data_IF_133764989622
#
_entry.id   IF_133764989622
#
_cell.length_a   1.000
_cell.length_b   1.000
_cell.length_c   1.000
_cell.angle_alpha   90.00
_cell.angle_beta   90.00
_cell.angle_gamma   90.00
#
_symmetry.space_group_name_H-M   'P 1'
#
loop_
_entity.id
_entity.type
_entity.pdbx_description
1 polymer ?
#
# COMPACT_ATOMS: atom_id res chain seq x y z
N UNK A 1 -5.37 -7.76 -13.78
CA UNK A 1 -4.84 -7.91 -12.72
C UNK A 1 -5.39 -7.71 -11.66
N UNK A 2 -5.59 -8.63 -10.79
CA UNK A 2 -6.57 -7.78 -9.60
C UNK A 2 -5.39 -7.49 -8.28
N UNK A 3 -5.88 -6.34 -7.51
CA UNK A 3 -5.02 -6.11 -6.71
C UNK A 3 -6.00 -5.92 -5.62
N UNK A 4 -5.41 -6.88 -3.95
CA UNK A 4 -5.63 -7.14 -2.65
C UNK A 4 -4.78 -6.42 -1.94
N UNK A 5 -5.79 -5.56 -0.82
CA UNK A 5 -4.70 -5.04 -0.25
C UNK A 5 -5.47 -5.27 1.32
N UNK A 6 -4.49 -5.90 2.15
CA UNK A 6 -5.02 -6.39 3.67
C UNK A 6 -6.09 -5.48 3.97
N UNK A 7 -6.56 -5.23 5.01
CA UNK A 7 -7.97 -4.38 6.18
C UNK A 7 -6.66 -4.04 6.52
N UNK A 8 -5.23 -4.74 7.45
CA UNK A 8 -4.68 -4.14 8.47
C UNK A 8 -3.75 -2.95 7.66
N UNK A 9 -3.15 -4.02 6.49
CA UNK A 9 -2.31 -3.11 5.67
C UNK A 9 -3.08 -1.61 5.60
N UNK A 10 -4.30 -1.66 5.03
CA UNK A 10 -4.61 -0.39 4.63
C UNK A 10 -5.26 0.40 6.17
N UNK A 11 -5.85 -0.20 7.09
CA UNK A 11 -5.87 0.48 8.50
C UNK A 11 -4.36 1.13 8.89
N UNK A 12 -3.75 0.47 8.80
CA UNK A 12 -1.35 0.55 9.38
C UNK A 12 -1.54 1.61 8.58
N UNK A 13 -1.56 1.70 7.50
CA UNK A 13 -0.97 3.15 6.12
C UNK A 13 -1.79 4.56 6.54
N UNK A 14 -3.37 4.47 6.90
CA UNK A 14 -3.89 5.45 8.04
C UNK A 14 -3.02 6.34 8.87
N UNK A 15 -2.79 4.95 9.88
CA UNK A 15 -2.58 5.50 11.29
C UNK A 15 -1.07 5.95 11.14
N UNK A 16 0.35 5.41 9.93
CA UNK A 16 1.05 6.38 9.64
C UNK A 16 1.15 7.64 9.25
N UNK A 17 -0.39 7.91 8.38
CA UNK A 17 -0.78 9.65 8.22
C UNK A 17 -0.64 9.82 9.17
N UNK A 18 -0.93 9.78 10.11
CA UNK A 18 -0.70 10.22 11.41
C UNK A 18 0.23 10.41 12.66
N UNK A 19 1.36 9.45 11.82
CA UNK A 19 2.65 9.16 12.97
C UNK A 19 4.13 10.31 13.15
N UNK A 20 4.71 10.07 13.39
CA UNK A 20 6.16 10.94 13.30
C UNK A 20 6.71 10.40 12.39
N UNK A 21 7.76 11.42 11.73
CA UNK A 21 8.31 11.33 10.64
C UNK A 21 9.08 10.38 10.23
N UNK A 22 9.51 9.51 10.97
CA UNK A 22 10.19 7.98 10.31
C UNK A 22 8.86 6.80 10.11
N UNK A 23 8.05 7.35 10.64
CA UNK A 23 6.72 6.12 9.75
C UNK A 23 6.31 6.65 8.56
N UNK A 24 6.74 8.03 8.15
CA UNK A 24 5.97 8.95 6.84
C UNK A 24 6.44 7.75 5.16
N UNK A 25 7.30 7.15 5.27
CA UNK A 25 7.54 6.55 4.24
C UNK A 25 7.96 4.69 4.51
N UNK A 26 7.83 4.24 3.45
CA UNK A 26 8.80 2.48 3.94
C UNK A 26 8.10 1.34 2.55
N UNK A 27 8.16 0.47 2.98
CA UNK A 27 7.87 -0.59 2.32
C UNK A 27 6.55 -1.40 1.96
N UNK A 28 6.01 -1.92 1.02
CA UNK A 28 4.61 -2.38 0.85
C UNK A 28 5.11 -4.10 0.82
N UNK A 29 5.06 -4.87 1.76
CA UNK A 29 4.87 -6.18 1.62
C UNK A 29 3.67 -7.41 1.20
N UNK A 30 4.06 -8.01 -0.06
CA UNK A 30 3.46 -8.77 -0.81
C UNK A 30 3.41 -9.90 -0.96
N UNK A 31 2.79 -10.43 -2.10
CA UNK A 31 2.75 -11.75 -2.73
C UNK A 31 1.97 -11.68 -4.41
N UNK A 32 2.82 -12.42 -5.05
CA UNK A 32 2.17 -12.80 -6.38
C UNK A 32 1.15 -13.56 -6.57
N UNK A 33 0.37 -13.88 -6.90
CA UNK A 33 -0.03 -15.49 -6.78
C UNK A 33 0.72 -16.01 -8.28
N UNK A 34 1.11 -16.83 -8.40
CA UNK A 34 1.70 -17.73 -10.02
C UNK A 34 0.63 -17.94 -10.84
N UNK A 35 -0.07 -18.56 -9.77
CA UNK A 35 -1.33 -19.58 -10.75
C UNK A 35 -2.40 -18.65 -11.57
N UNK A 36 -2.36 -17.48 -10.47
CA UNK A 36 -3.85 -16.43 -10.93
C UNK A 36 -3.13 -14.78 -11.42
N UNK A 37 -3.49 -14.14 -11.92
CA UNK A 37 -2.91 -12.42 -11.81
C UNK A 37 -3.82 -11.36 -10.80
N UNK A 38 -3.69 -12.22 -9.62
CA UNK A 38 -3.74 -11.70 -8.20
C UNK A 38 -2.28 -11.03 -7.59
N UNK A 39 -2.83 -10.10 -7.10
CA UNK A 39 -1.57 -9.71 -6.31
C UNK A 39 -2.03 -9.31 -4.75
N UNK A 40 -1.38 -9.43 -3.48
CA UNK A 40 -2.08 -9.11 -2.48
C UNK A 40 -1.16 -8.12 -1.91
N UNK A 41 -1.35 -7.14 -1.07
CA UNK A 41 -0.49 -6.36 -0.46
C UNK A 41 -0.80 -6.57 0.79
N UNK A 42 0.09 -6.96 1.83
CA UNK A 42 -0.20 -7.74 2.75
C UNK A 42 0.02 -7.08 4.08
N UNK A 43 1.03 -5.79 3.84
CA UNK A 43 1.71 -5.42 4.98
C UNK A 43 2.33 -4.27 4.68
N UNK A 44 2.67 -3.08 5.09
CA UNK A 44 3.07 -1.80 5.06
C UNK A 44 4.22 -1.49 6.65
N UNK A 45 5.83 -1.64 5.92
CA UNK A 45 6.33 -1.54 7.23
C UNK A 45 7.27 0.05 6.85
N UNK A 46 7.55 0.67 7.54
CA UNK A 46 7.89 2.05 7.76
C UNK A 46 9.06 1.95 7.94
N UNK A 47 10.35 2.41 7.26
CA UNK A 47 11.69 2.73 7.07
C UNK A 47 11.62 3.56 6.16
N UNK A 48 12.82 4.25 6.73
CA UNK A 48 13.80 5.49 6.22
C UNK A 48 14.07 4.56 4.34
N UNK A 49 13.63 5.31 2.91
CA UNK A 49 14.03 4.74 1.75
C UNK A 49 15.78 5.29 1.27
N UNK A 50 16.37 4.76 1.90
CA UNK A 50 18.07 5.53 1.49
C UNK A 50 18.10 4.12 0.49
N UNK A 51 18.58 5.39 -0.78
CA UNK A 51 19.09 4.82 -1.69
C UNK A 51 20.55 3.60 -1.27
N UNK A 52 20.12 2.28 -1.32
CA UNK A 52 21.17 1.06 -1.57
C UNK A 52 20.64 0.38 -0.57
N UNK A 53 19.93 0.41 0.47
CA UNK A 53 19.90 -0.23 1.58
C UNK A 53 18.54 -0.78 1.96
N UNK A 54 17.64 -1.63 1.00
CA UNK A 54 16.43 -2.36 1.47
C UNK A 54 17.11 -3.08 2.60
N UNK A 55 16.30 -3.33 3.69
CA UNK A 55 16.28 -3.82 4.80
C UNK A 55 15.37 -5.17 4.09
N UNK A 56 16.30 -6.14 3.45
CA UNK A 56 15.61 -7.76 3.45
C UNK A 56 16.59 -8.63 4.16
N UNK A 57 15.62 -9.03 5.11
CA UNK A 57 15.87 -10.63 5.30
C UNK A 57 14.88 -11.60 5.99
N UNK A 58 14.05 -10.46 6.75
CA UNK A 58 12.83 -11.42 7.84
C UNK A 58 11.39 -11.28 7.40
N UNK A 59 11.25 -10.10 7.05
CA UNK A 59 9.44 -9.57 6.82
C UNK A 59 8.56 -9.67 5.27
N UNK A 60 9.27 -10.69 4.69
CA UNK A 60 8.35 -11.05 3.53
C UNK A 60 9.20 -10.54 2.05
N UNK A 61 8.46 -10.29 1.31
CA UNK A 61 9.01 -9.45 -0.70
C UNK A 61 8.06 -8.76 -0.52
N UNK A 62 9.45 -7.54 -0.90
CA UNK A 62 8.64 -6.03 -0.88
C UNK A 62 8.57 -5.93 -2.38
N UNK A 63 7.49 -5.33 -2.98
CA UNK A 63 6.24 -5.78 -4.02
C UNK A 63 6.40 -3.80 -4.13
N UNK A 64 6.63 -2.95 -3.51
CA UNK A 64 6.76 -1.62 -3.88
C UNK A 64 6.85 -0.70 -2.29
N UNK A 65 6.37 0.81 -2.35
CA UNK A 65 6.63 1.72 -1.85
C UNK A 65 5.68 2.43 -1.27
N UNK A 66 5.56 3.03 -0.08
CA UNK A 66 4.58 3.60 0.46
C UNK A 66 5.18 4.94 0.93
N UNK A 67 4.27 6.03 0.83
CA UNK A 67 4.93 7.60 1.22
C UNK A 67 3.55 8.59 1.58
N UNK A 68 3.66 9.00 3.11
CA UNK A 68 2.59 9.97 3.63
C UNK A 68 3.02 11.23 3.58
N UNK A 69 2.19 12.27 3.30
CA UNK A 69 2.02 13.16 2.85
C UNK A 69 1.13 14.34 3.04
N UNK A 70 1.10 15.40 3.54
CA UNK A 70 0.03 16.57 3.68
C UNK A 70 -0.63 16.70 2.47
N UNK A 71 -2.31 16.32 1.79
CA UNK A 71 -3.11 16.53 0.71
C UNK A 71 -2.13 18.10 0.28
N UNK A 72 -2.31 17.78 -0.99
CA UNK A 72 -2.16 19.33 -2.16
C UNK A 72 -3.34 19.35 -2.45
N UNK A 73 -3.79 20.77 -3.38
CA UNK A 73 -4.58 21.02 -4.46
C UNK A 73 -4.77 20.21 -5.38
N UNK A 74 -3.85 19.18 -5.74
CA UNK A 74 -3.50 18.19 -6.79
C UNK A 74 -2.39 17.42 -6.78
N UNK A 75 -3.09 16.02 -6.91
CA UNK A 75 -2.34 15.01 -6.49
C UNK A 75 -1.02 14.23 -7.49
N UNK A 76 0.11 15.32 -7.54
CA UNK A 76 0.82 15.18 -8.22
C UNK A 76 1.87 14.71 -7.75
N UNK A 77 2.51 13.11 -8.51
CA UNK A 77 4.13 12.69 -8.16
C UNK A 77 4.90 13.50 -8.79
N UNK A 78 5.60 13.32 -7.34
CA UNK A 78 6.83 13.95 -7.86
C UNK A 78 8.43 13.35 -8.39
N UNK A 79 9.07 14.20 -9.19
CA UNK A 79 10.59 13.45 -9.28
C UNK A 79 10.90 12.32 -8.26
N UNK A 80 11.31 13.30 -7.06
CA UNK A 80 11.21 12.66 -5.65
C UNK A 80 10.66 11.35 -5.33
N UNK A 81 9.66 10.99 -5.26
CA UNK A 81 8.63 9.65 -5.58
C UNK A 81 9.07 8.93 -6.23
N UNK A 82 9.28 8.95 -7.42
CA UNK A 82 9.96 8.42 -8.67
C UNK A 82 11.01 7.62 -8.81
N UNK A 83 11.94 8.94 -7.89
CA UNK A 83 13.21 8.40 -7.67
C UNK A 83 13.72 7.42 -6.93
N UNK A 84 12.29 7.33 -5.79
CA UNK A 84 12.69 6.66 -4.85
C UNK A 84 12.29 5.12 -5.13
N UNK A 85 12.05 4.74 -6.05
CA UNK A 85 11.40 3.19 -6.42
C UNK A 85 12.51 2.34 -6.67
N UNK A 86 12.39 1.60 -6.49
CA UNK A 86 13.78 0.32 -6.13
C UNK A 86 13.29 -0.56 -7.51
N UNK A 87 14.37 -1.27 -8.05
CA UNK A 87 14.17 -1.94 -9.47
C UNK A 87 13.32 -3.69 -8.91
N UNK A 88 11.78 -3.51 -9.57
CA UNK A 88 11.40 -4.51 -9.28
C UNK A 88 10.01 -4.17 -7.93
N UNK A 89 9.97 -2.80 -7.56
CA UNK A 89 8.64 -2.07 -7.38
C UNK A 89 7.69 -2.83 -8.41
N UNK A 90 6.54 -2.85 -7.88
CA UNK A 90 5.14 -3.06 -8.65
C UNK A 90 4.03 -1.65 -8.33
N UNK A 91 4.47 -1.11 -7.18
CA UNK A 91 3.71 -0.49 -6.61
C UNK A 91 4.07 0.73 -5.74
N UNK A 92 3.93 2.00 -6.28
CA UNK A 92 3.69 3.38 -5.20
C UNK A 92 2.30 3.31 -4.52
N UNK A 93 2.59 3.67 -3.41
CA UNK A 93 1.44 4.02 -2.31
C UNK A 93 1.25 5.34 -1.95
N UNK A 94 0.78 6.74 -2.53
CA UNK A 94 0.75 7.63 -1.94
C UNK A 94 -0.83 7.85 -0.45
N UNK A 95 -0.22 8.20 0.49
CA UNK A 95 -1.19 8.49 1.41
C UNK A 95 -1.31 9.62 1.32
N UNK A 96 -2.26 10.80 1.99
CA UNK A 96 -2.64 12.03 1.60
C UNK A 96 -3.61 12.36 3.14
N UNK A 97 -3.45 12.68 4.04
CA UNK A 97 -3.89 13.84 5.21
C UNK A 97 -4.05 15.01 4.89
N UNK A 98 -5.22 15.37 4.95
CA UNK A 98 -5.77 16.73 5.18
C UNK A 98 -5.81 17.12 6.44
N UNK A 99 -6.17 18.53 6.76
CA UNK A 99 -6.61 19.23 8.21
C UNK A 99 -7.54 18.47 8.31
N UNK A 100 -7.96 18.11 8.36
CA UNK A 100 -9.90 17.45 8.81
C UNK A 100 -9.62 15.64 9.30
N UNK A 101 -8.02 15.68 9.32
CA UNK A 101 -7.57 14.14 9.53
C UNK A 101 -8.64 13.57 8.91
N UNK A 102 -8.90 14.02 7.17
CA UNK A 102 -9.49 12.48 6.67
C UNK A 102 -8.13 12.30 5.78
N UNK A 103 -7.65 10.92 5.63
CA UNK A 103 -6.64 10.20 5.00
C UNK A 103 -7.48 9.51 3.57
N UNK A 104 -6.43 9.94 2.43
CA UNK A 104 -7.00 9.51 1.08
C UNK A 104 -5.83 8.52 0.98
N UNK A 105 -5.97 7.02 0.36
CA UNK A 105 -5.03 6.77 -0.44
C UNK A 105 -4.80 6.12 -2.00
N UNK A 106 -3.98 6.85 -2.03
CA UNK A 106 -3.90 6.31 -3.77
C UNK A 106 -2.94 5.20 -3.89
N UNK A 107 -3.20 4.09 -4.92
CA UNK A 107 -2.14 2.87 -5.18
C UNK A 107 -2.06 3.37 -7.03
N UNK A 108 -0.95 3.37 -7.22
CA UNK A 108 -0.19 3.43 -8.72
C UNK A 108 0.64 2.05 -9.12
N UNK A 109 0.71 1.85 -9.83
CA UNK A 109 1.41 0.94 -10.58
C UNK A 109 2.96 1.61 -11.21
N UNK A 110 3.62 0.71 -10.96
CA UNK A 110 5.27 1.23 -11.39
C UNK A 110 5.77 0.55 -13.00
N UNK A 111 5.85 1.77 -13.25
CA UNK A 111 6.44 1.21 -14.95
C UNK A 111 7.64 1.30 -15.32
N UNK A 112 8.25 0.75 -15.68
CA UNK A 112 9.69 0.75 -15.64
C UNK A 112 9.91 0.90 -17.44
N UNK A 113 10.26 1.55 -18.22
CA UNK A 113 10.06 0.86 -19.37
C UNK A 113 11.33 2.22 -20.17
N UNK A 114 12.23 1.86 -21.09
CA UNK A 114 13.46 2.45 -21.99
C UNK A 114 14.18 3.24 -21.23
N UNK A 115 14.69 3.29 -19.33
CA UNK A 115 15.07 4.06 -18.53
C UNK A 115 14.45 4.84 -18.12
N UNK A 116 13.06 4.97 -18.25
CA UNK A 116 11.92 5.95 -17.72
C UNK A 116 11.02 5.15 -16.45
N UNK A 117 11.15 6.45 -15.23
CA UNK A 117 10.03 5.71 -14.67
C UNK A 117 8.61 6.49 -14.29
N UNK A 118 7.92 5.70 -14.50
CA UNK A 118 6.71 6.32 -14.23
C UNK A 118 5.55 5.45 -13.47
N UNK A 119 4.66 5.93 -13.34
CA UNK A 119 3.26 5.52 -12.28
C UNK A 119 2.16 5.66 -13.18
N UNK A 120 0.84 4.63 -12.95
CA UNK A 120 -0.29 4.44 -13.64
C UNK A 120 -1.42 4.27 -12.18
N UNK A 121 -2.41 5.43 -11.91
CA UNK A 121 -3.16 5.11 -11.37
C UNK A 121 -3.79 2.80 -11.25
N UNK A 122 -4.09 2.54 -10.16
CA UNK A 122 -4.65 1.29 -10.07
C UNK A 122 -5.71 1.24 -9.04
N UNK A 123 -6.38 0.00 -8.79
CA UNK A 123 -7.57 0.29 -8.10
C UNK A 123 -7.47 -0.88 -7.27
N UNK A 124 -7.77 -0.86 -6.56
CA UNK A 124 -7.54 -2.09 -5.46
C UNK A 124 -9.35 -3.01 -4.36
N UNK A 125 -8.78 -3.78 -4.07
CA UNK A 125 -9.94 -4.53 -2.74
C UNK A 125 -9.55 -5.15 -2.15
N UNK A 126 -9.84 -4.62 -0.32
CA UNK A 126 -9.74 -4.76 0.38
C UNK A 126 -9.75 -6.45 1.49
N UNK A 127 -9.40 -6.95 1.85
CA UNK A 127 -9.24 -7.95 2.06
C UNK A 127 -8.77 -8.71 3.53
N UNK A 128 -9.42 -9.77 4.13
CA UNK A 128 -9.97 -10.34 3.75
C UNK A 128 -11.73 -9.48 3.60
N UNK A 129 -12.39 -9.93 2.71
CA UNK A 129 -13.75 -8.80 2.20
C UNK A 129 -14.30 -9.22 3.74
N UNK A 130 -15.04 -7.77 4.58
CA UNK A 130 -16.00 -7.49 5.59
C UNK A 130 -16.88 -8.45 4.96
N UNK A 131 -16.87 -9.71 5.83
CA UNK A 131 -18.08 -10.61 6.11
C UNK A 131 -19.64 -9.10 6.20
N UNK A 132 -20.34 -9.06 4.60
CA UNK A 132 -21.32 -8.19 4.75
C UNK A 132 -22.05 -8.54 6.15
N UNK A 133 -22.87 -7.86 6.34
CA UNK A 133 -24.12 -7.99 7.57
C UNK A 133 -24.75 -9.08 7.59
N UNK A 134 -24.63 -9.97 6.37
CA UNK A 134 -25.45 -11.33 5.95
C UNK A 134 -24.87 -12.59 6.15
N UNK A 135 -23.70 -12.52 6.52
CA UNK A 135 -23.17 -13.95 7.15
C UNK A 135 -23.03 -14.43 8.74
N UNK A 136 -23.13 -13.41 9.18
CA UNK A 136 -23.92 -13.49 10.75
C UNK A 136 -24.57 -14.34 11.18
N UNK A 137 -25.76 -15.19 10.24
CA UNK A 137 -27.09 -15.35 10.42
C UNK A 137 -26.49 -16.84 10.28
N UNK A 138 -25.72 -17.41 9.97
CA UNK A 138 -24.70 -19.37 9.92
C UNK A 138 -24.21 -19.58 11.11
N UNK A 139 -24.06 -18.50 11.73
CA UNK A 139 -22.72 -19.13 13.15
C UNK A 139 -24.00 -19.62 13.88
N UNK A 140 -24.89 -20.33 14.17
CA UNK A 140 -25.43 -21.12 15.01
C UNK A 140 -24.75 -20.77 16.23
N UNK A 141 -25.59 -19.51 17.40
CA UNK A 141 -25.48 -19.56 18.91
C UNK A 141 -26.48 -20.76 19.34
N UNK A 142 -26.60 -21.47 19.93
CA UNK A 142 -27.68 -22.06 20.83
C UNK A 142 -28.20 -20.99 22.06
N UNK A 143 -29.21 -20.51 21.56
CA UNK A 143 -29.42 -19.95 22.89
C UNK A 143 -29.79 -20.88 24.24
N UNK A 144 -29.31 -20.59 25.60
CA UNK A 144 -29.68 -21.04 26.60
C UNK A 144 -30.64 -20.40 27.29
#
# INVERSE_FOLDING_TARGET
MEVFMSTTCYASLNAFAFGDPEFKEGLLIGSVQETSPRIFITAAMPCALRSGQLPFSSFGKPIGIFRCREKKLRTDISVNDLASLFPGALFFCLIESDNNNNVTQHLFKTIFDNGFRSVEPIEFHLFPESLGDNELLIAGIPEV
#
